data_IF_068208547756
#
_entry.id   IF_068208547756
#
_cell.length_a   1.000
_cell.length_b   1.000
_cell.length_c   1.000
_cell.angle_alpha   90.00
_cell.angle_beta   90.00
_cell.angle_gamma   90.00
#
_symmetry.space_group_name_H-M   'P 1'
#
loop_
_entity.id
_entity.type
_entity.pdbx_description
1 polymer ?
#
# COMPACT_ATOMS: atom_id res chain seq x y z
N UNK A 1 9.51 33.86 6.21
CA UNK A 1 8.73 32.19 5.21
C UNK A 1 9.74 30.92 5.70
N UNK A 2 8.74 30.31 6.23
CA UNK A 2 9.52 28.87 6.92
C UNK A 2 9.75 28.41 5.41
N UNK A 3 10.61 27.95 4.97
CA UNK A 3 11.12 27.35 3.83
C UNK A 3 10.54 25.50 4.10
N UNK A 4 9.64 25.37 3.23
CA UNK A 4 9.23 24.20 2.83
C UNK A 4 10.38 23.21 1.85
N UNK A 5 11.08 23.33 1.49
CA UNK A 5 12.00 22.76 0.84
C UNK A 5 12.60 21.67 0.95
N UNK A 6 13.03 21.59 2.08
CA UNK A 6 13.66 19.74 2.64
C UNK A 6 11.93 18.91 3.19
N UNK A 7 11.20 19.22 3.24
CA UNK A 7 9.91 18.67 3.16
C UNK A 7 9.98 17.83 2.07
N UNK A 8 9.74 18.74 0.80
CA UNK A 8 9.47 18.88 -0.32
C UNK A 8 10.80 17.80 -1.16
N UNK A 9 11.63 18.08 -0.62
CA UNK A 9 13.36 17.16 -0.98
C UNK A 9 13.31 15.59 -0.38
N UNK A 10 12.53 15.37 0.78
CA UNK A 10 12.08 14.42 1.74
C UNK A 10 10.65 13.57 0.93
N UNK A 11 9.64 14.07 0.66
CA UNK A 11 8.94 13.45 -0.30
C UNK A 11 9.44 13.19 -1.36
N UNK A 12 9.78 14.07 -2.33
CA UNK A 12 10.20 13.47 -3.55
C UNK A 12 12.08 12.01 -3.77
N UNK A 13 12.78 11.98 -3.04
CA UNK A 13 12.96 10.95 -2.40
C UNK A 13 12.34 9.99 -1.95
N UNK A 14 11.40 9.83 -0.62
CA UNK A 14 10.58 8.78 -0.89
C UNK A 14 9.72 8.20 -2.06
N UNK A 15 9.18 9.15 -2.68
CA UNK A 15 8.52 8.50 -4.40
C UNK A 15 9.39 8.01 -5.19
N UNK A 16 10.67 8.80 -4.84
CA UNK A 16 11.43 7.76 -6.25
C UNK A 16 11.97 6.41 -5.73
N UNK A 17 12.34 6.10 -4.29
CA UNK A 17 12.26 4.65 -3.45
C UNK A 17 11.52 4.06 -3.43
N UNK A 18 10.61 4.58 -3.37
CA UNK A 18 8.70 3.56 -3.46
C UNK A 18 8.14 3.47 -4.41
N UNK A 19 9.22 4.22 -6.02
CA UNK A 19 8.41 3.49 -7.37
C UNK A 19 9.35 2.78 -7.79
N UNK A 20 10.79 2.58 -7.18
CA UNK A 20 11.61 1.49 -7.35
C UNK A 20 11.09 0.25 -6.77
N UNK A 21 10.47 0.29 -5.54
CA UNK A 21 10.28 -1.01 -5.12
C UNK A 21 9.21 -1.19 -5.30
N UNK A 22 7.57 -0.94 -6.07
CA UNK A 22 6.47 -0.89 -6.29
C UNK A 22 7.00 -1.51 -7.70
N UNK A 23 7.92 -1.12 -8.76
CA UNK A 23 8.22 -1.71 -9.76
C UNK A 23 8.99 -2.85 -9.79
N UNK A 24 10.05 -2.96 -8.54
CA UNK A 24 10.83 -3.96 -8.79
C UNK A 24 10.63 -5.42 -7.69
N UNK A 25 9.75 -4.95 -6.73
CA UNK A 25 8.70 -6.28 -6.24
C UNK A 25 8.14 -6.85 -7.10
N UNK A 26 8.42 -8.64 -7.41
CA UNK A 26 7.79 -9.26 -8.50
C UNK A 26 6.22 -9.09 -7.93
N UNK A 27 5.57 -9.53 -8.61
CA UNK A 27 4.00 -9.57 -8.04
C UNK A 27 3.40 -10.53 -7.32
N UNK A 28 2.52 -10.13 -6.17
CA UNK A 28 2.01 -10.69 -5.50
C UNK A 28 3.45 -11.51 -4.14
N UNK A 29 4.37 -10.98 -4.16
CA UNK A 29 5.40 -11.51 -3.28
C UNK A 29 5.11 -10.92 -1.96
N UNK A 30 4.29 -9.72 -1.42
CA UNK A 30 3.51 -9.40 -0.78
C UNK A 30 2.28 -10.32 0.02
N UNK A 31 2.49 -11.55 0.88
CA UNK A 31 1.81 -12.30 0.96
C UNK A 31 -0.05 -12.18 0.70
N UNK A 32 -0.45 -11.07 1.13
CA UNK A 32 -1.74 -10.61 1.27
C UNK A 32 -2.11 -9.75 -0.24
N UNK A 33 -1.41 -9.61 -0.28
CA UNK A 33 -1.50 -8.67 -2.00
C UNK A 33 -2.67 -9.22 -2.79
N UNK A 34 -2.90 -10.32 -2.81
CA UNK A 34 -3.97 -11.24 -4.44
C UNK A 34 -5.39 -10.81 -3.41
N UNK A 35 -4.92 -11.37 -2.10
CA UNK A 35 -6.54 -10.79 -1.28
C UNK A 35 -6.59 -9.42 -1.21
N UNK A 36 -6.08 -8.30 -1.05
CA UNK A 36 -6.39 -6.81 -1.39
C UNK A 36 -7.06 -6.64 -2.44
N UNK A 37 -5.96 -7.34 -3.54
CA UNK A 37 -6.39 -6.98 -4.65
C UNK A 37 -7.77 -7.81 -5.56
N UNK A 38 -8.01 -8.77 -4.82
CA UNK A 38 -9.47 -9.36 -4.97
C UNK A 38 -10.66 -8.55 -4.78
N UNK A 39 -10.71 -8.09 -3.41
CA UNK A 39 -11.17 -7.06 -2.85
C UNK A 39 -12.09 -5.90 -3.71
N UNK A 40 -10.21 -5.39 -4.27
CA UNK A 40 -11.09 -4.18 -4.89
C UNK A 40 -11.58 -4.32 -6.33
N UNK A 41 -11.12 -5.94 -6.83
CA UNK A 41 -11.46 -6.63 -7.82
C UNK A 41 -13.41 -6.73 -7.95
N UNK A 42 -13.57 -7.40 -6.68
CA UNK A 42 -15.26 -7.62 -5.90
C UNK A 42 -15.97 -6.05 -6.31
N UNK A 43 -15.08 -5.11 -5.69
CA UNK A 43 -15.75 -3.66 -5.56
C UNK A 43 -16.36 -3.31 -6.97
N UNK A 44 -15.15 -3.39 -8.03
CA UNK A 44 -15.03 -2.74 -9.44
C UNK A 44 -16.05 -3.81 -10.24
N UNK A 45 -16.15 -5.17 -9.61
CA UNK A 45 -18.04 -5.62 -9.97
C UNK A 45 -19.24 -5.15 -9.51
N UNK A 46 -19.47 -4.41 -8.73
CA UNK A 46 -20.21 -4.19 -7.98
C UNK A 46 -20.53 -4.85 -7.27
N UNK A 47 -19.58 -5.98 -6.67
CA UNK A 47 -19.87 -6.75 -5.57
C UNK A 47 -19.77 -6.07 -3.88
N UNK A 48 -20.29 -6.51 -3.16
CA UNK A 48 -19.82 -6.51 -1.87
C UNK A 48 -19.05 -7.58 -0.80
N UNK A 49 -18.05 -7.16 -0.85
CA UNK A 49 -17.16 -7.88 -0.41
C UNK A 49 -17.87 -8.37 1.35
N UNK A 50 -18.02 -10.08 1.20
CA UNK A 50 -18.11 -10.36 2.66
C UNK A 50 -17.44 -11.51 2.96
N UNK A 51 -17.07 -11.36 3.86
CA UNK A 51 -16.23 -12.47 4.27
C UNK A 51 -17.06 -13.82 4.62
N UNK A 52 -16.94 -15.13 4.17
CA UNK A 52 -17.39 -16.26 4.03
C UNK A 52 -16.53 -17.39 4.59
N UNK A 53 -17.35 -18.56 5.52
CA UNK A 53 -16.67 -19.70 5.73
C UNK A 53 -16.52 -20.47 4.41
N UNK A 54 -14.86 -20.45 3.98
CA UNK A 54 -14.28 -21.15 3.47
C UNK A 54 -13.17 -20.17 2.52
N UNK A 55 -13.06 -18.62 2.93
CA UNK A 55 -12.19 -17.91 2.46
C UNK A 55 -10.45 -17.85 2.37
N UNK A 56 -10.34 -18.87 4.05
CA UNK A 56 -9.31 -18.96 4.24
C UNK A 56 -8.75 -20.39 4.80
N UNK A 57 -8.47 -20.81 3.57
CA UNK A 57 -7.72 -22.07 3.16
C UNK A 57 -6.48 -21.93 4.01
N UNK A 58 -6.24 -22.28 4.75
CA UNK A 58 -4.75 -22.90 5.54
C UNK A 58 -3.42 -22.80 4.44
N UNK A 59 -4.35 -24.61 3.89
CA UNK A 59 -3.68 -25.45 3.23
C UNK A 59 -3.08 -24.38 1.76
N UNK A 60 -3.95 -24.17 1.19
CA UNK A 60 -3.52 -23.67 0.11
C UNK A 60 -2.99 -22.41 0.58
N UNK A 61 -2.88 -21.54 1.08
CA UNK A 61 -1.79 -20.36 1.51
C UNK A 61 -0.98 -20.90 1.24
N UNK A 62 -0.48 -21.67 2.32
CA UNK A 62 0.65 -22.54 2.48
C UNK A 62 1.43 -22.74 1.56
N UNK A 63 0.88 -23.73 0.51
CA UNK A 63 1.23 -23.90 -0.83
C UNK A 63 1.76 -22.95 -1.93
N UNK A 64 0.68 -21.87 -1.81
CA UNK A 64 0.84 -20.65 -3.00
C UNK A 64 1.44 -19.94 -2.48
N UNK A 65 1.57 -18.97 -1.13
CA UNK A 65 2.64 -18.40 -0.99
C UNK A 65 3.72 -18.63 -0.28
N UNK A 66 4.02 -19.41 0.24
CA UNK A 66 5.10 -20.13 1.12
C UNK A 66 6.40 -21.35 0.36
N UNK A 67 5.74 -22.42 -0.71
CA UNK A 67 6.45 -23.07 -0.91
C UNK A 67 6.40 -23.20 -2.44
N UNK A 68 5.63 -22.38 -3.12
CA UNK A 68 5.51 -22.30 -4.77
C UNK A 68 5.85 -20.67 -5.22
N UNK A 69 5.78 -20.04 -3.91
CA UNK A 69 6.18 -18.34 -4.64
C UNK A 69 4.90 -17.91 -5.91
N UNK A 70 3.85 -18.15 -5.53
CA UNK A 70 2.57 -17.73 -6.46
C UNK A 70 2.98 -18.48 -8.00
N UNK A 71 3.09 -19.65 -8.26
CA UNK A 71 3.98 -19.80 -9.63
C UNK A 71 2.39 -19.75 -10.31
N UNK A 72 2.88 -19.96 -11.48
CA UNK A 72 0.98 -19.18 -12.42
C UNK A 72 0.12 -20.25 -12.66
N UNK A 73 0.65 -21.74 -12.18
CA UNK A 73 -0.55 -22.85 -11.89
C UNK A 73 -1.72 -22.41 -10.86
N UNK A 74 -1.47 -21.77 -10.01
CA UNK A 74 -2.33 -21.52 -8.55
C UNK A 74 -3.04 -20.28 -9.02
N UNK A 75 -4.78 -20.58 -8.65
CA UNK A 75 -5.72 -19.67 -9.13
C UNK A 75 -5.90 -18.90 -8.00
N UNK A 76 -5.21 -17.14 -8.15
CA UNK A 76 -4.91 -16.21 -6.99
C UNK A 76 -6.43 -16.01 -6.77
N UNK A 77 -7.24 -16.31 -7.89
CA UNK A 77 -8.42 -15.37 -7.48
C UNK A 77 -9.38 -15.73 -6.74
N UNK A 78 -9.33 -16.74 -5.78
CA UNK A 78 -10.22 -17.42 -4.71
C UNK A 78 -9.22 -16.58 -3.14
N UNK A 79 -8.42 -16.12 -3.23
CA UNK A 79 -7.81 -15.49 -2.21
C UNK A 79 -8.85 -14.33 -1.78
N UNK A 80 -9.18 -14.74 -0.87
CA UNK A 80 -10.12 -13.33 -0.36
C UNK A 80 -10.64 -13.29 1.52
N UNK A 81 -9.62 -13.95 1.66
CA UNK A 81 -9.64 -13.98 3.27
C UNK A 81 -9.42 -12.21 3.85
N UNK A 82 -9.43 -11.86 3.07
CA UNK A 82 -9.65 -10.05 3.17
C UNK A 82 -10.31 -9.16 3.56
N UNK A 83 -11.70 -9.42 3.00
CA UNK A 83 -13.15 -9.49 2.61
C UNK A 83 -13.56 -8.63 4.07
N UNK A 84 -13.25 -9.08 5.33
CA UNK A 84 -13.82 -8.73 6.26
C UNK A 84 -12.77 -7.08 6.68
N UNK A 85 -12.43 -6.53 5.94
CA UNK A 85 -11.40 -4.87 6.49
C UNK A 85 -12.62 -4.06 5.89
N UNK A 86 -12.21 -2.86 6.49
CA UNK A 86 -12.82 -1.42 6.13
C UNK A 86 -12.80 -1.13 5.10
N UNK A 87 -13.72 -0.91 3.90
CA UNK A 87 -14.01 -0.81 2.66
C UNK A 87 -13.07 0.14 2.28
N UNK A 88 -12.40 1.64 3.16
CA UNK A 88 -11.97 2.73 2.52
C UNK A 88 -11.11 2.86 1.70
N UNK A 89 -9.74 1.67 2.18
CA UNK A 89 -9.01 1.79 1.37
C UNK A 89 -8.98 1.13 0.01
N UNK A 90 -10.12 0.09 0.25
CA UNK A 90 -10.34 -0.32 -1.27
C UNK A 90 -11.01 0.62 -2.31
N UNK A 91 -11.87 1.20 -1.81
CA UNK A 91 -12.92 2.02 -2.80
C UNK A 91 -12.28 3.53 -3.16
N UNK A 92 -10.74 3.66 -2.44
CA UNK A 92 -10.32 4.66 -2.89
C UNK A 92 -9.15 3.65 -4.33
N UNK A 93 -8.84 2.73 -3.82
CA UNK A 93 -8.35 1.86 -5.44
C UNK A 93 -9.52 1.81 -6.31
N UNK A 94 -10.28 1.53 -6.20
CA UNK A 94 -11.53 1.36 -7.02
C UNK A 94 -11.45 2.07 -8.27
N UNK A 95 -11.34 3.44 -8.23
CA UNK A 95 -11.84 3.80 -9.76
C UNK A 95 -9.98 3.73 -10.45
N UNK A 96 -8.69 3.65 -10.01
CA UNK A 96 -7.74 3.54 -10.30
C UNK A 96 -7.63 1.87 -10.85
N UNK A 97 -8.05 0.82 -10.66
CA UNK A 97 -8.34 -0.61 -11.22
C UNK A 97 -8.74 -0.36 -12.06
N UNK A 98 -10.26 0.37 -12.21
CA UNK A 98 -11.20 0.65 -13.81
C UNK A 98 -10.56 1.42 -14.59
N UNK A 99 -10.00 2.53 -14.36
CA UNK A 99 -9.45 2.70 -15.26
C UNK A 99 -8.08 2.32 -16.00
N UNK A 100 -7.35 1.23 -15.51
CA UNK A 100 -6.08 0.97 -15.84
C UNK A 100 -6.35 -0.89 -16.40
N UNK A 101 -7.23 -1.05 -15.97
CA UNK A 101 -7.98 -2.18 -16.45
C UNK A 101 -6.81 -3.23 -15.20
N UNK A 102 -6.96 -2.94 -13.85
CA UNK A 102 -6.46 -3.50 -12.87
C UNK A 102 -5.24 -3.75 -12.48
N UNK A 103 -4.81 -2.45 -13.10
CA UNK A 103 -2.67 -2.92 -12.99
C UNK A 103 -2.47 -2.46 -11.49
N UNK A 104 -1.59 -3.99 -11.31
CA UNK A 104 -0.94 -3.71 -9.85
C UNK A 104 -0.04 -2.68 -9.76
N UNK A 105 0.62 -2.24 -10.56
CA UNK A 105 1.46 -0.82 -10.96
C UNK A 105 1.04 0.22 -10.26
N UNK A 106 -0.01 0.22 -11.03
CA UNK A 106 -0.81 1.46 -10.54
C UNK A 106 -1.26 1.21 -9.34
N UNK A 107 -2.19 0.52 -8.55
CA UNK A 107 -2.57 0.14 -7.71
C UNK A 107 -1.66 0.53 -6.25
N UNK A 108 -0.12 -0.12 -6.62
CA UNK A 108 0.96 0.23 -5.84
C UNK A 108 1.26 1.47 -6.04
N UNK A 109 1.34 2.53 -7.18
CA UNK A 109 1.51 3.89 -7.12
C UNK A 109 0.51 4.54 -5.94
N UNK A 110 -0.94 4.45 -6.18
CA UNK A 110 -1.76 4.50 -5.60
C UNK A 110 -1.38 4.58 -3.99
N UNK A 111 -0.74 3.47 -3.25
CA UNK A 111 -1.13 3.21 -2.10
C UNK A 111 0.25 3.94 -1.82
N UNK A 112 1.01 4.10 -2.53
CA UNK A 112 2.66 5.10 -2.44
C UNK A 112 1.99 6.51 -2.16
N UNK A 113 1.03 7.38 -2.86
CA UNK A 113 0.58 8.47 -3.33
C UNK A 113 0.27 8.19 -1.88
N UNK A 114 -0.97 7.85 -1.32
CA UNK A 114 -1.45 7.98 -0.17
C UNK A 114 -0.92 7.86 1.38
N UNK A 115 0.67 6.92 1.07
CA UNK A 115 1.19 6.98 2.21
C UNK A 115 2.37 8.34 2.36
N UNK A 116 2.35 8.64 0.84
CA UNK A 116 2.88 10.33 1.39
C UNK A 116 2.32 11.45 2.25
N UNK A 117 0.72 11.24 2.01
CA UNK A 117 -0.04 11.56 2.84
C UNK A 117 0.22 11.57 4.31
N UNK A 118 0.83 10.21 5.07
CA UNK A 118 0.78 10.19 5.92
C UNK A 118 2.12 10.67 6.97
N UNK A 119 3.27 10.98 5.45
CA UNK A 119 4.57 11.63 5.91
C UNK A 119 4.66 12.94 6.29
N UNK A 120 3.61 13.60 5.74
CA UNK A 120 3.03 15.17 5.60
C UNK A 120 2.43 15.48 6.98
N UNK A 121 1.27 14.68 6.67
CA UNK A 121 1.06 14.46 8.68
C UNK A 121 1.30 14.31 9.85
N UNK A 122 2.43 13.33 10.13
CA UNK A 122 2.97 13.71 10.48
C UNK A 122 4.51 14.41 10.73
N UNK A 123 5.20 15.07 9.65
CA UNK A 123 5.75 16.53 10.13
C UNK A 123 4.80 17.78 10.70
N UNK A 124 3.35 17.78 9.70
CA UNK A 124 1.99 18.52 10.31
C UNK A 124 1.90 18.03 11.62
N UNK A 125 1.93 17.20 12.63
CA UNK A 125 2.04 16.84 13.54
C UNK A 125 3.00 17.48 14.84
N UNK A 126 4.12 16.74 14.30
CA UNK A 126 5.26 17.18 14.90
C UNK A 126 5.80 18.93 15.14
N UNK A 127 5.03 19.33 14.19
CA UNK A 127 5.37 20.97 13.82
C UNK A 127 4.57 21.85 14.68
N UNK A 128 3.05 21.14 15.18
CA UNK A 128 2.33 21.54 16.01
C UNK A 128 2.38 21.95 17.20
N UNK A 129 2.97 20.41 17.48
CA UNK A 129 3.28 19.79 19.07
C UNK A 129 4.37 20.68 19.33
N UNK A 130 5.36 20.97 18.79
CA UNK A 130 6.67 21.43 18.83
C UNK A 130 7.51 22.75 17.82
N UNK A 131 6.59 23.74 18.53
CA UNK A 131 6.53 25.29 17.60
C UNK A 131 7.80 25.64 17.78
N UNK A 132 8.43 25.83 16.80
CA UNK A 132 10.12 26.83 16.73
C UNK A 132 11.39 25.31 16.67
N UNK A 133 11.18 24.50 16.84
CA UNK A 133 12.00 22.67 16.48
C UNK A 133 11.59 22.85 15.36
N UNK A 134 11.67 22.88 14.52
CA UNK A 134 11.43 23.13 12.28
C UNK A 134 12.36 21.33 12.71
N UNK A 135 13.48 21.15 13.14
CA UNK A 135 14.51 20.20 13.16
C UNK A 135 13.38 18.63 13.30
N UNK A 136 13.06 18.52 14.54
CA UNK A 136 11.87 17.79 14.75
C UNK A 136 11.61 17.19 14.24
N UNK A 137 10.60 18.40 13.52
CA UNK A 137 9.32 17.54 12.79
C UNK A 137 10.12 17.46 11.09
N UNK A 138 11.09 17.75 10.89
CA UNK A 138 12.08 17.38 9.39
C UNK A 138 12.22 16.09 9.51
N UNK A 139 12.93 15.71 11.20
CA UNK A 139 13.81 14.42 11.70
C UNK A 139 12.28 13.13 11.67
N UNK A 140 11.42 13.70 12.07
CA UNK A 140 10.24 13.08 12.27
C UNK A 140 9.61 12.38 10.64
N UNK A 141 9.32 13.66 9.36
CA UNK A 141 9.29 13.05 8.19
C UNK A 141 10.21 11.84 7.65
N UNK A 142 11.82 12.11 7.65
CA UNK A 142 12.94 11.06 7.43
C UNK A 142 12.28 9.82 8.25
N UNK A 143 12.77 10.00 9.35
CA UNK A 143 12.14 8.74 10.13
C UNK A 143 11.04 7.74 9.77
N UNK A 144 9.63 8.58 9.34
CA UNK A 144 8.70 7.83 8.57
C UNK A 144 8.70 7.38 7.54
N UNK A 145 9.84 8.47 6.40
CA UNK A 145 9.62 8.28 4.92
C UNK A 145 10.69 7.07 4.69
N UNK A 146 11.46 7.08 5.69
CA UNK A 146 12.68 5.88 5.21
C UNK A 146 13.23 5.13 6.54
N UNK A 147 12.28 4.80 7.27
CA UNK A 147 11.46 3.32 8.18
C UNK A 147 11.81 2.27 6.68
N UNK A 148 12.50 1.24 6.84
CA UNK A 148 12.65 0.32 5.79
C UNK A 148 11.23 -0.98 5.73
N UNK A 149 10.54 -1.03 6.58
CA UNK A 149 9.39 -1.81 6.35
C UNK A 149 8.28 -0.74 6.24
N UNK A 150 8.28 0.52 6.26
CA UNK A 150 7.47 1.77 5.73
C UNK A 150 7.38 1.69 4.37
N UNK A 151 8.72 1.71 3.69
CA UNK A 151 8.69 1.90 2.07
C UNK A 151 8.45 0.91 1.79
N UNK A 152 9.24 -0.85 2.18
CA UNK A 152 8.33 -1.90 1.65
C UNK A 152 6.66 -2.28 1.81
N UNK A 153 6.24 -1.87 3.14
CA UNK A 153 4.77 -2.32 3.00
C UNK A 153 3.51 -1.30 1.81
N UNK A 154 4.29 0.03 1.54
CA UNK A 154 3.43 0.74 0.83
C UNK A 154 3.37 0.92 -0.18
N UNK A 155 4.50 0.13 -0.82
CA UNK A 155 5.31 0.18 -2.37
C UNK A 155 5.12 -1.22 -2.51
#
# INVERSE_FOLDING_TARGET
MQKHWPLALILVIYLFLGTLYAVYTPDWQTPDEPAHYNYVRQLAAGEFPIIEPGDYDQSYLMEVVFETAFAPQYDLSIIEYEDWQPPLYYLLQTPMYMLTGGSLLAMRLLSLLLSMGVIVLAYAAADRLLPGEQWLALTTAVFVAFIPQHIAMMA
#
